data_IF_800699908710
#
_entry.id   IF_800699908710
#
_cell.length_a   1.000
_cell.length_b   1.000
_cell.length_c   1.000
_cell.angle_alpha   90.00
_cell.angle_beta   90.00
_cell.angle_gamma   90.00
#
_symmetry.space_group_name_H-M   'P 1'
#
loop_
_entity.id
_entity.type
_entity.pdbx_description
1 polymer ?
#
# COMPACT_ATOMS: atom_id res chain seq x y z
N UNK A 1 -25.95 -34.45 1.91
CA UNK A 1 -25.73 -33.74 0.65
C UNK A 1 -26.16 -32.62 0.16
N UNK A 2 -27.57 -32.46 0.10
CA UNK A 2 -28.09 -31.02 -0.85
C UNK A 2 -28.04 -29.83 0.00
N UNK A 3 -28.01 -29.83 1.33
CA UNK A 3 -27.52 -28.36 1.93
C UNK A 3 -26.03 -28.32 1.73
N UNK A 4 -25.17 -28.73 2.27
CA UNK A 4 -23.55 -28.19 1.33
C UNK A 4 -23.63 -27.63 0.04
N UNK A 5 -24.15 -28.51 -1.04
CA UNK A 5 -24.11 -27.90 -2.84
C UNK A 5 -24.84 -26.41 -2.78
N UNK A 6 -25.97 -26.61 -1.86
CA UNK A 6 -26.71 -25.24 -1.85
C UNK A 6 -25.94 -24.40 -1.07
N UNK A 7 -25.01 -24.10 -0.02
CA UNK A 7 -24.50 -22.93 0.88
C UNK A 7 -23.42 -22.79 -0.18
N UNK A 8 -22.85 -23.72 -0.61
CA UNK A 8 -21.37 -23.37 -1.85
C UNK A 8 -21.72 -22.95 -2.86
N UNK A 9 -23.00 -22.85 -3.42
CA UNK A 9 -23.34 -21.91 -4.62
C UNK A 9 -23.65 -20.99 -4.09
N UNK A 10 -24.52 -20.37 -3.42
CA UNK A 10 -24.47 -18.97 -2.45
C UNK A 10 -23.20 -18.10 -2.24
N UNK A 11 -22.34 -19.30 -1.73
CA UNK A 11 -21.02 -18.35 -1.55
C UNK A 11 -20.18 -18.35 -2.92
N UNK A 12 -20.32 -18.71 -3.60
CA UNK A 12 -20.03 -18.86 -5.52
C UNK A 12 -20.28 -17.36 -6.00
N UNK A 13 -21.52 -17.58 -5.62
CA UNK A 13 -22.50 -16.34 -6.38
C UNK A 13 -21.90 -14.70 -5.70
N UNK A 14 -21.74 -14.82 -4.12
CA UNK A 14 -21.22 -13.56 -3.60
C UNK A 14 -20.18 -13.20 -3.71
N UNK A 15 -18.81 -13.98 -3.87
CA UNK A 15 -17.65 -14.19 -4.25
C UNK A 15 -17.54 -13.26 -5.97
N UNK A 16 -18.37 -14.17 -6.45
CA UNK A 16 -18.52 -13.68 -7.89
C UNK A 16 -19.12 -12.39 -7.97
N UNK A 17 -19.84 -12.01 -7.56
CA UNK A 17 -20.55 -10.26 -7.53
C UNK A 17 -19.54 -9.11 -6.88
N UNK A 18 -19.17 -9.59 -5.66
CA UNK A 18 -17.34 -9.41 -5.56
C UNK A 18 -16.67 -8.95 -6.25
N UNK A 19 -16.39 -9.70 -6.85
CA UNK A 19 -15.00 -9.86 -7.80
C UNK A 19 -15.83 -8.79 -9.14
N UNK A 20 -16.44 -8.96 -9.37
CA UNK A 20 -17.20 -7.69 -10.26
C UNK A 20 -17.64 -6.32 -10.09
N UNK A 21 -17.76 -6.10 -9.00
CA UNK A 21 -18.02 -4.86 -8.14
C UNK A 21 -16.93 -4.49 -7.35
N UNK A 22 -15.61 -5.14 -7.52
CA UNK A 22 -14.31 -4.57 -7.43
C UNK A 22 -13.63 -4.39 -8.73
N UNK A 23 -13.89 -5.13 -9.76
CA UNK A 23 -13.59 -4.93 -11.01
C UNK A 23 -14.07 -4.08 -11.96
N UNK A 24 -15.31 -3.05 -11.63
CA UNK A 24 -15.87 -2.03 -11.78
C UNK A 24 -15.33 -0.95 -11.09
N UNK A 25 -15.17 -0.90 -9.73
CA UNK A 25 -14.26 0.61 -8.90
C UNK A 25 -13.23 0.77 -9.57
N UNK A 26 -12.08 -0.50 -9.77
CA UNK A 26 -11.26 -0.51 -10.60
C UNK A 26 -10.74 -0.07 -11.90
N UNK A 27 -12.36 -0.32 -12.40
CA UNK A 27 -12.38 0.31 -13.70
C UNK A 27 -12.55 2.42 -13.61
N UNK A 28 -13.39 2.48 -12.63
CA UNK A 28 -13.45 4.07 -12.35
C UNK A 28 -12.79 4.14 -12.12
N UNK A 29 -12.18 4.04 -11.03
CA UNK A 29 -10.46 4.68 -10.67
C UNK A 29 -9.81 4.83 -11.36
N UNK A 30 -9.50 3.60 -12.55
CA UNK A 30 -8.57 4.18 -13.34
C UNK A 30 -8.95 5.22 -14.10
N UNK A 31 -10.14 5.73 -14.80
CA UNK A 31 -10.64 6.39 -15.99
C UNK A 31 -10.74 8.04 -15.02
N UNK A 32 -10.68 7.78 -13.89
CA UNK A 32 -10.40 9.00 -12.69
C UNK A 32 -9.13 9.69 -12.47
N UNK A 33 -8.11 8.66 -12.73
CA UNK A 33 -6.78 8.57 -12.76
C UNK A 33 -6.34 8.77 -11.16
N UNK A 34 -7.42 8.44 -10.74
CA UNK A 34 -7.31 8.38 -8.91
C UNK A 34 -6.25 7.46 -8.41
N UNK A 35 -5.73 8.03 -7.13
CA UNK A 35 -4.25 7.19 -6.91
C UNK A 35 -4.48 6.58 -5.74
N UNK A 36 -4.07 5.18 -5.80
CA UNK A 36 -4.24 4.54 -4.69
C UNK A 36 -4.26 4.28 -3.36
N UNK A 37 -4.63 4.10 -1.91
CA UNK A 37 -3.90 4.48 -0.87
C UNK A 37 -2.33 3.85 -0.70
N UNK A 38 -2.28 3.41 -1.67
CA UNK A 38 -0.33 2.43 -2.00
C UNK A 38 0.30 3.88 -2.36
N UNK A 39 -0.30 3.78 -3.22
CA UNK A 39 0.34 5.22 -4.31
C UNK A 39 0.38 6.68 -3.47
N UNK A 40 -0.19 7.14 -2.88
CA UNK A 40 0.06 7.78 -2.19
C UNK A 40 0.61 8.23 -0.77
N UNK A 41 0.27 6.91 -0.35
CA UNK A 41 1.49 6.26 0.57
C UNK A 41 2.94 6.57 0.15
N UNK A 42 3.25 5.65 -0.95
CA UNK A 42 4.44 6.07 -1.65
C UNK A 42 5.21 7.05 -1.96
N UNK A 43 4.35 8.18 -2.37
CA UNK A 43 4.93 9.59 -2.90
C UNK A 43 5.02 10.24 -1.44
N UNK A 44 3.84 10.37 -0.27
CA UNK A 44 4.13 10.78 0.76
C UNK A 44 5.88 10.53 1.52
N UNK A 45 6.26 9.26 1.23
CA UNK A 45 6.83 9.04 2.39
C UNK A 45 8.41 8.63 1.32
N UNK A 46 8.32 9.21 -0.01
CA UNK A 46 9.74 9.19 -0.65
C UNK A 46 10.16 10.82 -0.39
N UNK A 47 8.84 11.46 -0.35
CA UNK A 47 9.26 13.52 -0.09
C UNK A 47 9.32 13.30 1.51
N UNK A 48 8.87 12.36 1.61
CA UNK A 48 9.10 12.40 3.65
C UNK A 48 10.93 12.42 3.63
N UNK A 49 10.85 11.18 3.05
CA UNK A 49 12.76 10.74 3.43
C UNK A 49 13.74 11.73 2.52
N UNK A 50 13.45 12.21 1.28
CA UNK A 50 13.91 13.09 1.12
C UNK A 50 14.14 14.15 1.32
N UNK A 51 12.86 14.86 2.30
CA UNK A 51 12.95 16.54 3.00
C UNK A 51 13.92 15.95 4.54
N UNK A 52 14.41 14.93 4.86
CA UNK A 52 15.29 14.64 6.12
C UNK A 52 16.67 14.44 5.47
N UNK A 53 16.64 14.17 4.19
CA UNK A 53 18.21 13.17 3.81
C UNK A 53 18.40 15.13 3.67
N UNK A 54 17.69 16.00 3.19
CA UNK A 54 18.48 17.24 2.32
C UNK A 54 18.63 18.27 3.38
N UNK A 55 18.12 18.34 4.72
CA UNK A 55 17.60 18.73 5.56
C UNK A 55 18.72 18.44 6.52
N UNK A 56 19.52 17.10 6.16
CA UNK A 56 20.90 16.03 7.48
C UNK A 56 20.44 15.90 8.39
N UNK A 57 18.80 15.49 8.27
CA UNK A 57 18.24 15.94 9.75
C UNK A 57 17.81 13.95 9.83
N UNK A 58 18.72 13.43 9.54
CA UNK A 58 18.30 11.54 9.57
C UNK A 58 18.09 11.13 10.90
N UNK A 59 18.51 11.83 11.63
CA UNK A 59 18.19 11.34 13.29
C UNK A 59 16.67 11.43 13.51
N UNK A 60 15.85 12.80 13.31
CA UNK A 60 14.71 12.81 12.85
C UNK A 60 13.68 12.03 12.18
N UNK A 61 14.34 11.52 11.26
CA UNK A 61 13.82 10.69 10.41
C UNK A 61 13.53 9.05 10.52
N UNK A 62 14.58 8.62 11.90
CA UNK A 62 14.53 7.68 13.00
C UNK A 62 13.65 7.71 13.80
N UNK A 63 13.75 8.87 14.32
CA UNK A 63 12.79 9.34 15.44
C UNK A 63 11.32 9.45 14.68
N UNK A 64 10.86 9.64 13.48
CA UNK A 64 9.24 9.24 12.36
C UNK A 64 9.36 7.74 12.96
N UNK A 65 10.01 7.18 12.37
CA UNK A 65 10.04 5.59 11.86
C UNK A 65 9.69 4.62 13.01
N UNK A 66 10.64 5.14 14.48
CA UNK A 66 10.23 4.74 15.26
C UNK A 66 8.69 4.78 16.07
N UNK A 67 8.56 6.21 16.02
CA UNK A 67 7.12 6.53 16.72
C UNK A 67 5.87 5.83 15.64
N UNK A 68 5.86 5.51 14.53
CA UNK A 68 5.40 4.93 13.70
C UNK A 68 5.26 3.66 13.95
N UNK A 69 6.39 2.80 14.06
CA UNK A 69 6.39 1.41 14.67
C UNK A 69 6.12 0.88 15.88
N UNK A 70 5.64 2.16 17.15
CA UNK A 70 5.37 2.23 18.23
C UNK A 70 3.40 2.51 18.21
N UNK A 71 3.29 2.82 17.10
CA UNK A 71 1.73 3.15 16.79
C UNK A 71 1.06 2.45 16.07
N UNK A 72 2.30 1.56 15.30
CA UNK A 72 1.64 -0.08 14.85
C UNK A 72 1.82 -1.22 16.28
N UNK A 73 2.31 -1.33 16.69
CA UNK A 73 2.28 -2.28 18.16
C UNK A 73 1.45 -2.17 19.18
N UNK A 74 0.98 -0.55 19.52
CA UNK A 74 -0.38 -0.27 20.20
C UNK A 74 -1.27 -0.83 19.47
N UNK A 75 -1.87 -1.36 18.02
CA UNK A 75 -2.83 -1.48 17.50
C UNK A 75 -2.78 -3.12 17.32
N UNK A 76 -1.42 -3.44 18.00
CA UNK A 76 -1.33 -5.38 18.29
C UNK A 76 -0.62 -5.77 17.24
N UNK A 77 0.12 -4.86 16.03
CA UNK A 77 1.06 -5.66 15.26
C UNK A 77 2.24 -5.80 16.01
N UNK A 78 3.21 -6.75 15.42
CA UNK A 78 4.52 -7.43 16.05
C UNK A 78 5.48 -5.93 15.40
N UNK A 79 6.06 -5.24 16.64
CA UNK A 79 6.92 -4.14 16.61
C UNK A 79 8.13 -4.22 15.58
N UNK A 80 8.79 -5.91 15.64
CA UNK A 80 9.98 -6.11 15.28
C UNK A 80 9.62 -6.22 13.52
N UNK A 81 8.86 -7.36 12.86
CA UNK A 81 8.10 -7.06 11.86
C UNK A 81 7.91 -6.20 11.20
N UNK A 82 7.35 -4.73 11.83
CA UNK A 82 6.72 -3.40 11.35
C UNK A 82 8.14 -2.51 11.25
N UNK A 83 8.86 -2.17 12.01
CA UNK A 83 10.21 -2.01 11.60
C UNK A 83 11.05 -2.68 10.49
N UNK A 84 11.38 -4.24 10.43
CA UNK A 84 11.57 -4.74 9.14
C UNK A 84 10.89 -4.23 7.90
N UNK A 85 9.50 -4.18 8.25
CA UNK A 85 8.72 -3.60 6.52
C UNK A 85 9.28 -2.32 6.56
N UNK A 86 9.42 -1.04 7.14
CA UNK A 86 9.74 -0.18 7.20
C UNK A 86 11.62 -0.01 6.60
N UNK A 87 12.39 -0.63 6.97
CA UNK A 87 13.31 -0.92 6.64
C UNK A 87 13.92 -1.51 4.83
N UNK A 88 12.52 -1.93 5.23
CA UNK A 88 12.62 -2.72 3.08
C UNK A 88 12.04 -1.99 2.66
N UNK A 89 11.18 -0.60 2.94
CA UNK A 89 10.31 -0.10 2.09
C UNK A 89 11.82 1.26 2.01
N UNK A 90 12.17 1.55 2.99
CA UNK A 90 13.13 2.40 2.51
C UNK A 90 14.29 2.24 1.78
N UNK A 91 14.91 0.81 2.05
CA UNK A 91 15.96 0.28 0.99
C UNK A 91 15.52 0.16 -0.51
N UNK A 92 13.99 -0.19 -0.77
CA UNK A 92 13.83 -0.14 -2.09
C UNK A 92 13.32 1.10 -2.63
N UNK A 93 13.15 2.31 -2.10
CA UNK A 93 13.11 3.66 -2.26
C UNK A 93 14.26 4.13 -2.25
N UNK A 94 15.01 3.73 -1.92
CA UNK A 94 16.97 4.68 -1.76
C UNK A 94 18.11 3.79 -2.92
N UNK A 95 18.06 2.82 -2.76
CA UNK A 95 18.67 2.04 -3.35
C UNK A 95 18.27 1.21 -4.86
N UNK A 96 16.98 1.15 -5.18
CA UNK A 96 16.64 0.86 -6.69
C UNK A 96 16.06 2.43 -7.03
N UNK A 97 16.93 2.41 -8.23
CA UNK A 97 16.39 3.16 -9.26
C UNK A 97 14.56 3.03 -9.48
N UNK A 98 13.92 2.76 -8.55
CA UNK A 98 12.92 2.64 -8.35
C UNK A 98 12.35 4.17 -8.81
N UNK A 99 12.25 4.29 -10.12
CA UNK A 99 11.36 5.16 -10.70
C UNK A 99 10.01 4.78 -10.60
N UNK A 100 9.11 5.56 -10.19
CA UNK A 100 7.65 5.39 -9.63
C UNK A 100 7.01 4.58 -10.55
N UNK A 101 6.63 3.54 -10.41
CA UNK A 101 6.37 2.63 -11.48
C UNK A 101 5.36 3.07 -13.04
N UNK A 102 5.57 3.50 -13.72
CA UNK A 102 4.91 3.60 -14.25
C UNK A 102 3.66 2.89 -15.06
N UNK A 103 2.56 3.95 -14.68
CA UNK A 103 1.32 3.33 -14.85
C UNK A 103 0.66 3.26 -16.56
N UNK A 104 0.55 2.57 -17.27
CA UNK A 104 0.92 2.75 -18.62
C UNK A 104 -0.37 3.42 -19.06
N UNK A 105 -1.74 2.83 -18.35
CA UNK A 105 -3.33 3.70 -18.46
C UNK A 105 -2.72 5.26 -17.46
N UNK A 106 -1.94 5.79 -17.69
CA UNK A 106 -1.89 7.33 -17.32
C UNK A 106 -0.82 7.96 -17.90
N UNK A 107 -0.43 7.06 -19.56
CA UNK A 107 0.18 7.70 -20.38
C UNK A 107 -0.23 7.58 -21.74
N UNK A 108 -1.15 6.48 -21.89
CA UNK A 108 -2.23 6.22 -22.99
C UNK A 108 -2.73 7.73 -23.20
N UNK A 109 -2.40 8.23 -24.15
CA UNK A 109 -2.98 9.39 -25.05
C UNK A 109 -2.57 9.30 -26.15
#
# INVERSE_FOLDING_TARGET
MRRITQQCLKELIRLEKQRVCQKQARKRSKAERKPDRNDSARVALYYLCKHFYEQNELLDLNGFIADAVNQLESQGFNKVISASVFDDLIDKYTKSNWQFRRKPHLNEQ
#
